data_IF_198039698148
#
_entry.id   IF_198039698148
#
_cell.length_a   1.000
_cell.length_b   1.000
_cell.length_c   1.000
_cell.angle_alpha   90.00
_cell.angle_beta   90.00
_cell.angle_gamma   90.00
#
_symmetry.space_group_name_H-M   'P 1'
#
loop_
_entity.id
_entity.type
_entity.pdbx_description
1 polymer ?
#
# COMPACT_ATOMS: atom_id res chain seq x y z
N UNK A 1 14.31 -22.92 -4.80
CA UNK A 1 13.86 -21.87 -5.37
C UNK A 1 12.30 -21.50 -4.63
N UNK A 2 11.93 -21.38 -3.28
CA UNK A 2 10.74 -20.61 -2.98
C UNK A 2 9.16 -20.32 -3.75
N UNK A 3 8.67 -21.68 -4.39
CA UNK A 3 7.47 -21.72 -5.17
C UNK A 3 6.61 -20.87 -4.25
N UNK A 4 6.18 -21.23 -3.00
CA UNK A 4 5.59 -20.49 -2.32
C UNK A 4 5.36 -18.80 -1.95
N UNK A 5 6.80 -18.28 -2.20
CA UNK A 5 7.07 -17.03 -2.21
C UNK A 5 6.45 -16.09 -3.52
N UNK A 6 6.23 -17.49 -4.72
CA UNK A 6 5.76 -17.06 -6.07
C UNK A 6 4.36 -17.48 -6.12
N UNK A 7 3.56 -17.98 -5.44
CA UNK A 7 2.30 -18.60 -5.24
C UNK A 7 1.70 -16.96 -4.44
N UNK A 8 2.79 -16.54 -3.28
CA UNK A 8 1.92 -14.98 -2.36
C UNK A 8 2.06 -14.40 -3.24
N UNK A 9 3.18 -13.77 -4.21
CA UNK A 9 3.31 -12.70 -5.04
C UNK A 9 2.25 -13.06 -6.42
N UNK A 10 1.93 -13.54 -6.40
CA UNK A 10 0.90 -13.88 -7.90
C UNK A 10 -0.19 -13.70 -7.05
N UNK A 11 -0.35 -14.06 -6.12
CA UNK A 11 -2.39 -13.84 -5.28
C UNK A 11 -2.15 -12.27 -4.90
N UNK A 12 -1.05 -11.26 -4.10
CA UNK A 12 -0.85 -10.23 -3.78
C UNK A 12 -1.14 -9.34 -5.08
N UNK A 13 -0.32 -9.85 -6.42
CA UNK A 13 -0.03 -8.91 -7.55
C UNK A 13 -2.39 -9.25 -8.08
N UNK A 14 -2.40 -10.36 -8.11
CA UNK A 14 -3.73 -10.75 -8.71
C UNK A 14 -4.82 -9.84 -7.43
N UNK A 15 -4.56 -10.02 -6.20
CA UNK A 15 -5.54 -9.35 -5.21
C UNK A 15 -5.01 -7.88 -5.21
N UNK A 16 -4.28 -7.22 -5.81
CA UNK A 16 -3.74 -5.58 -5.46
C UNK A 16 -4.75 -5.05 -6.94
N UNK A 17 -4.20 -5.84 -8.15
CA UNK A 17 -5.23 -5.52 -9.36
C UNK A 17 -6.38 -5.81 -9.08
N UNK A 18 -6.90 -6.43 -8.50
CA UNK A 18 -8.40 -6.84 -8.80
C UNK A 18 -9.04 -5.45 -7.30
N UNK A 19 -8.38 -5.30 -6.60
CA UNK A 19 -8.37 -3.96 -5.78
C UNK A 19 -8.41 -2.67 -6.07
N UNK A 20 -7.81 -2.74 -7.16
CA UNK A 20 -7.16 -2.05 -7.55
C UNK A 20 -8.27 -0.97 -9.29
N UNK A 21 -8.86 -1.99 -9.50
CA UNK A 21 -9.91 -2.15 -10.05
C UNK A 21 -11.44 -1.74 -9.89
N UNK A 22 -11.35 -1.99 -8.45
CA UNK A 22 -12.80 -1.79 -7.74
C UNK A 22 -13.21 -0.31 -6.87
N UNK A 23 -11.85 -0.04 -7.02
CA UNK A 23 -11.64 1.94 -6.81
C UNK A 23 -12.81 2.32 -5.48
N UNK A 24 -12.91 1.32 -4.49
CA UNK A 24 -13.46 1.58 -2.75
C UNK A 24 -12.10 0.90 -2.27
N UNK A 25 -12.18 2.04 -0.85
CA UNK A 25 -11.08 1.85 -0.05
C UNK A 25 -11.56 1.00 1.14
N UNK A 26 -12.96 0.45 1.18
CA UNK A 26 -13.77 -0.10 2.21
C UNK A 26 -13.12 -1.50 1.65
N UNK A 27 -13.37 -2.00 0.93
CA UNK A 27 -12.78 -3.26 -0.27
C UNK A 27 -10.97 -4.08 0.65
N UNK A 28 -10.15 -2.58 0.51
CA UNK A 28 -8.79 -2.54 0.62
C UNK A 28 -8.87 -3.20 1.83
N UNK A 29 -9.74 -2.74 2.59
CA UNK A 29 -9.53 -3.63 4.33
C UNK A 29 -10.09 -4.77 4.53
N UNK A 30 -11.43 -4.88 3.74
CA UNK A 30 -12.02 -6.34 3.76
C UNK A 30 -11.06 -7.28 3.13
N UNK A 31 -10.37 -6.69 2.44
CA UNK A 31 -8.95 -7.94 1.74
C UNK A 31 -8.24 -8.28 2.54
N UNK A 32 -7.83 -7.10 3.11
CA UNK A 32 -6.34 -7.42 4.02
C UNK A 32 -7.14 -7.96 4.89
N UNK A 33 -8.39 -8.07 5.76
CA UNK A 33 -8.66 -8.91 6.57
C UNK A 33 -8.98 -10.31 6.60
N UNK A 34 -9.92 -10.07 5.13
CA UNK A 34 -10.20 -11.59 4.63
C UNK A 34 -8.63 -12.58 4.42
N UNK A 35 -7.78 -12.05 3.92
CA UNK A 35 -6.27 -12.59 3.57
C UNK A 35 -5.63 -13.19 4.98
N UNK A 36 -5.70 -12.32 5.84
CA UNK A 36 -5.47 -12.44 7.02
C UNK A 36 -5.75 -13.69 7.56
N UNK A 37 -7.62 -13.51 7.74
CA UNK A 37 -8.28 -14.81 8.55
C UNK A 37 -7.93 -16.00 7.59
N UNK A 38 -7.87 -15.84 6.15
CA UNK A 38 -7.65 -17.27 5.49
C UNK A 38 -6.33 -17.33 5.89
N UNK A 39 -5.36 -16.75 5.91
CA UNK A 39 -4.31 -17.35 6.16
C UNK A 39 -3.78 -17.53 7.57
N UNK A 40 -4.55 -17.38 8.77
CA UNK A 40 -4.53 -17.68 9.63
C UNK A 40 -5.51 -19.19 10.05
N UNK A 41 -6.41 -19.45 9.14
CA UNK A 41 -7.12 -20.90 9.00
C UNK A 41 -7.17 -21.65 8.18
N UNK A 42 -6.20 -21.36 7.34
CA UNK A 42 -5.55 -22.77 6.57
C UNK A 42 -3.75 -22.98 6.43
N UNK A 43 -3.54 -21.98 7.12
CA UNK A 43 -1.81 -21.96 7.10
C UNK A 43 -1.25 -21.77 8.76
N UNK A 44 -1.58 -22.36 9.64
CA UNK A 44 -1.74 -21.74 11.06
C UNK A 44 0.58 -21.48 11.83
N UNK A 45 1.33 -22.34 10.60
CA UNK A 45 2.72 -22.34 10.34
C UNK A 45 3.21 -21.19 9.98
N UNK A 46 2.85 -20.92 9.52
CA UNK A 46 3.25 -19.79 8.61
C UNK A 46 2.76 -18.39 8.94
N UNK A 47 1.45 -18.57 9.65
CA UNK A 47 1.16 -17.01 10.53
C UNK A 47 1.98 -17.07 11.49
N UNK A 48 2.34 -17.75 12.15
CA UNK A 48 3.40 -17.95 13.21
C UNK A 48 5.07 -17.72 12.87
N UNK A 49 5.31 -18.10 11.76
CA UNK A 49 6.45 -17.37 11.05
C UNK A 49 6.34 -15.78 10.50
N UNK A 50 5.14 -15.14 9.61
CA UNK A 50 5.07 -13.95 9.91
C UNK A 50 4.62 -13.35 10.88
N UNK A 51 4.27 -13.74 12.00
CA UNK A 51 4.21 -12.93 13.66
C UNK A 51 5.26 -12.79 13.77
N UNK A 52 6.34 -13.67 14.04
CA UNK A 52 7.28 -13.78 14.55
C UNK A 52 8.19 -12.81 13.73
N UNK A 53 8.26 -12.52 12.76
CA UNK A 53 8.63 -11.57 11.60
C UNK A 53 8.10 -10.23 11.71
N UNK A 54 6.77 -9.82 12.34
CA UNK A 54 5.78 -9.16 11.94
C UNK A 54 6.24 -7.93 12.18
N UNK A 55 7.94 -7.64 13.10
CA UNK A 55 8.32 -6.61 13.64
C UNK A 55 9.50 -5.91 12.50
N UNK A 56 9.94 -6.72 11.79
CA UNK A 56 10.69 -6.73 10.15
C UNK A 56 9.64 -6.23 9.39
N UNK A 57 8.19 -6.81 8.95
CA UNK A 57 7.59 -6.26 7.89
C UNK A 57 7.41 -4.66 8.42
N UNK A 58 6.74 -4.58 9.67
CA UNK A 58 6.43 -3.33 10.18
C UNK A 58 7.49 -2.70 9.84
N UNK A 59 8.67 -2.62 10.16
CA UNK A 59 9.78 -1.60 9.65
C UNK A 59 10.27 -1.17 8.17
N UNK A 60 9.98 -2.43 7.24
CA UNK A 60 9.78 -2.18 5.90
C UNK A 60 8.75 -1.25 5.21
N UNK A 61 7.86 -1.67 6.10
CA UNK A 61 6.63 -0.75 5.69
C UNK A 61 6.53 0.68 6.15
N UNK A 62 6.94 1.12 7.38
CA UNK A 62 7.49 1.98 7.51
C UNK A 62 8.31 2.92 6.73
N UNK A 63 9.39 2.26 5.97
CA UNK A 63 10.86 2.48 5.21
C UNK A 63 9.58 2.76 3.94
N UNK A 64 9.06 2.02 3.51
CA UNK A 64 8.50 2.40 2.30
C UNK A 64 7.49 3.52 2.68
N UNK A 65 6.33 3.50 3.42
CA UNK A 65 5.86 5.12 4.14
C UNK A 65 6.45 6.00 3.65
N UNK A 66 7.63 6.24 4.62
CA UNK A 66 8.91 7.08 4.56
C UNK A 66 9.29 7.72 3.34
N UNK A 67 8.92 6.87 2.28
CA UNK A 67 9.92 7.25 0.62
C UNK A 67 8.71 7.69 0.29
N UNK A 68 7.59 6.59 0.13
CA UNK A 68 5.71 7.39 -0.33
C UNK A 68 5.53 8.88 0.13
N UNK A 69 6.14 9.59 1.35
CA UNK A 69 5.59 10.50 2.26
C UNK A 69 6.42 11.97 1.65
N UNK A 70 7.96 11.08 1.14
CA UNK A 70 8.53 12.58 0.64
C UNK A 70 8.31 12.55 -1.09
N UNK A 71 7.86 11.22 -1.52
CA UNK A 71 7.16 11.67 -3.20
C UNK A 71 5.69 12.52 -3.34
N UNK A 72 4.86 12.07 -1.73
CA UNK A 72 3.81 12.90 -1.56
C UNK A 72 4.22 14.30 -1.63
N UNK A 73 4.73 14.90 -0.30
CA UNK A 73 5.67 16.02 -0.17
C UNK A 73 5.97 17.04 -1.04
N UNK A 74 6.78 16.37 -2.38
CA UNK A 74 7.20 16.77 -3.24
C UNK A 74 6.06 16.65 -4.59
N UNK A 75 5.06 16.24 -4.56
CA UNK A 75 3.84 16.58 -5.13
C UNK A 75 2.80 17.84 -4.89
N UNK A 76 2.43 17.52 -3.25
CA UNK A 76 2.00 18.71 -2.41
C UNK A 76 2.96 19.78 -2.89
N UNK A 77 3.84 20.05 -3.08
CA UNK A 77 4.48 21.30 -2.83
C UNK A 77 4.48 21.55 -4.57
N UNK A 78 4.72 20.85 -5.63
CA UNK A 78 4.50 21.26 -6.68
C UNK A 78 2.75 21.61 -7.10
N UNK A 79 1.91 21.27 -6.29
CA UNK A 79 0.68 21.50 -6.21
C UNK A 79 0.48 22.89 -5.83
N UNK A 80 0.62 22.97 -4.35
CA UNK A 80 0.92 24.10 -3.95
C UNK A 80 1.51 25.60 -4.97
N UNK A 81 2.55 25.41 -5.39
CA UNK A 81 3.61 26.06 -6.59
C UNK A 81 2.38 26.35 -8.02
N UNK A 82 2.03 25.36 -7.88
CA UNK A 82 0.47 25.20 -9.61
C UNK A 82 -0.30 26.49 -9.27
N UNK A 83 -0.71 26.03 -7.90
CA UNK A 83 -2.11 26.92 -7.23
C UNK A 83 -2.15 27.77 -7.24
N UNK A 84 -0.49 28.53 -6.58
CA UNK A 84 -0.04 29.89 -6.31
C UNK A 84 0.14 30.55 -7.93
N UNK A 85 0.66 30.11 -8.80
CA UNK A 85 0.47 30.39 -10.22
C UNK A 85 -0.72 31.20 -10.80
N UNK A 86 -1.93 29.85 -10.70
CA UNK A 86 -3.18 30.20 -11.00
C UNK A 86 -3.92 31.48 -10.30
N UNK A 87 -3.59 31.84 -9.37
CA UNK A 87 -4.36 33.03 -8.45
C UNK A 87 -3.44 34.09 -8.38
N UNK A 88 -2.12 34.48 -9.39
CA UNK A 88 -1.25 35.45 -10.05
C UNK A 88 -1.88 35.88 -11.36
N UNK A 89 -2.30 34.73 -12.11
CA UNK A 89 -3.60 35.31 -13.01
C UNK A 89 -4.76 36.22 -12.79
N UNK A 90 -5.53 35.86 -11.98
CA UNK A 90 -6.89 36.35 -11.90
C UNK A 90 -6.71 37.50 -10.92
N UNK A 91 -5.01 38.07 -10.37
CA UNK A 91 -5.34 39.02 -9.45
C UNK A 91 -4.72 40.49 -10.12
N UNK A 92 -3.99 40.00 -11.63
CA UNK A 92 -3.40 41.14 -13.04
C UNK A 92 -4.20 41.35 -14.24
N UNK A 93 -5.46 40.52 -14.33
CA UNK A 93 -6.64 40.25 -15.36
C UNK A 93 -7.48 41.51 -14.92
#
# INVERSE_FOLDING_TARGET
MQKWKKAFVCTAVGAGAMLALSGRRNLGLASIAGGLALLASEYPDHFETVWESAPAYVNRASQIFDALNRISEKFEESQRRSAGRMQLHERLG
#
